data_IF_785546381866
#
_entry.id   IF_785546381866
#
_cell.length_a   1.000
_cell.length_b   1.000
_cell.length_c   1.000
_cell.angle_alpha   90.00
_cell.angle_beta   90.00
_cell.angle_gamma   90.00
#
_symmetry.space_group_name_H-M   'P 1'
#
loop_
_entity.id
_entity.type
_entity.pdbx_description
1 polymer ?
#
# COMPACT_ATOMS: atom_id res chain seq x y z
N UNK A 1 17.73 0.87 -39.37
CA UNK A 1 17.19 1.20 -38.31
C UNK A 1 15.81 1.24 -37.73
N UNK A 2 15.73 -0.13 -37.09
CA UNK A 2 14.41 -0.67 -36.88
C UNK A 2 13.70 0.38 -35.37
N UNK A 3 12.34 0.55 -35.65
CA UNK A 3 11.79 1.54 -34.49
C UNK A 3 12.18 0.98 -33.33
N UNK A 4 12.90 1.58 -32.18
CA UNK A 4 12.79 1.29 -30.53
C UNK A 4 11.37 1.84 -30.20
N UNK A 5 10.62 2.01 -30.78
CA UNK A 5 9.28 2.56 -30.35
C UNK A 5 8.29 1.37 -30.02
N UNK A 6 8.39 0.50 -30.49
CA UNK A 6 7.48 -0.94 -30.34
C UNK A 6 7.38 -1.14 -28.92
N UNK A 7 7.49 0.03 -27.71
CA UNK A 7 6.95 -0.93 -26.62
C UNK A 7 5.44 -1.18 -26.59
N UNK A 8 5.30 -2.68 -26.40
CA UNK A 8 3.94 -3.46 -26.54
C UNK A 8 3.11 -2.59 -26.01
N UNK A 9 1.67 -2.79 -26.86
CA UNK A 9 0.77 -2.20 -26.15
C UNK A 9 0.30 -3.26 -25.20
N UNK A 10 0.34 -2.44 -24.11
CA UNK A 10 0.02 -3.37 -22.89
C UNK A 10 -1.55 -3.71 -23.18
N UNK A 11 -1.59 -5.26 -23.36
CA UNK A 11 -2.42 -6.03 -23.68
C UNK A 11 -3.66 -5.50 -22.16
N UNK A 12 -4.60 -4.73 -22.14
CA UNK A 12 -5.41 -4.90 -21.34
C UNK A 12 -6.00 -5.80 -20.56
N UNK A 13 -5.31 -6.54 -19.69
CA UNK A 13 -5.59 -7.98 -18.40
C UNK A 13 -6.87 -6.98 -17.80
N UNK A 14 -7.78 -8.24 -17.79
CA UNK A 14 -9.24 -8.33 -17.49
C UNK A 14 -8.92 -7.07 -16.10
N UNK A 15 -9.26 -5.99 -16.26
CA UNK A 15 -9.63 -5.23 -14.70
C UNK A 15 -10.13 -6.20 -13.83
N UNK A 16 -9.26 -6.38 -12.51
CA UNK A 16 -9.60 -6.82 -11.55
C UNK A 16 -9.74 -5.62 -10.37
N UNK A 17 -11.42 -6.10 -10.37
CA UNK A 17 -11.95 -4.79 -9.47
C UNK A 17 -11.57 -4.39 -8.59
N UNK A 18 -10.67 -5.02 -7.63
CA UNK A 18 -10.12 -4.98 -6.81
C UNK A 18 -8.14 -4.69 -6.73
N UNK A 19 -7.63 -4.38 -8.05
CA UNK A 19 -6.14 -4.32 -7.64
C UNK A 19 -6.06 -3.24 -8.90
N UNK A 20 -5.13 -2.12 -8.18
CA UNK A 20 -4.61 -1.05 -9.13
C UNK A 20 -3.12 -1.55 -8.80
N UNK A 21 -3.06 -1.24 -10.55
CA UNK A 21 -1.15 -1.42 -10.73
C UNK A 21 -0.65 -0.34 -11.21
N UNK A 22 -0.09 0.16 -10.33
CA UNK A 22 0.74 1.56 -10.65
C UNK A 22 1.63 1.44 -12.06
N UNK A 23 1.31 1.79 -13.38
CA UNK A 23 1.46 1.94 -14.38
C UNK A 23 2.02 3.04 -14.89
N UNK A 24 2.24 4.12 -13.78
CA UNK A 24 3.11 5.54 -14.09
C UNK A 24 4.18 5.23 -14.59
N UNK A 25 5.23 5.89 -15.27
CA UNK A 25 6.23 5.73 -16.30
C UNK A 25 8.01 5.91 -14.75
N UNK A 26 7.41 6.76 -14.32
CA UNK A 26 8.27 7.29 -12.86
C UNK A 26 8.50 5.50 -12.54
N UNK A 27 7.43 5.09 -11.86
CA UNK A 27 6.87 3.86 -10.82
C UNK A 27 8.10 2.57 -11.71
N UNK A 28 7.40 2.71 -12.45
CA UNK A 28 8.19 1.44 -13.99
C UNK A 28 9.85 1.63 -13.49
N UNK A 29 10.22 2.77 -14.38
CA UNK A 29 11.57 2.57 -14.05
C UNK A 29 12.57 2.89 -12.45
N UNK A 30 11.95 3.47 -11.75
CA UNK A 30 12.64 3.28 -10.43
C UNK A 30 12.45 1.94 -10.03
N UNK A 31 11.59 1.11 -10.44
CA UNK A 31 11.62 -0.39 -10.17
C UNK A 31 12.12 -1.19 -10.94
N UNK A 32 12.51 -0.61 -11.62
CA UNK A 32 13.60 -1.51 -12.98
C UNK A 32 15.17 -1.21 -12.59
N UNK A 33 15.37 -0.11 -11.82
CA UNK A 33 16.71 0.18 -10.86
C UNK A 33 16.25 -0.69 -9.92
N UNK A 34 15.36 -0.34 -8.88
CA UNK A 34 14.99 -1.16 -8.11
C UNK A 34 15.78 -2.92 -8.30
N UNK A 35 15.29 -3.62 -9.00
CA UNK A 35 15.20 -5.28 -9.61
C UNK A 35 17.22 -5.47 -9.92
N UNK A 36 17.49 -4.58 -10.37
CA UNK A 36 19.01 -4.68 -10.61
C UNK A 36 19.84 -5.67 -9.23
N UNK A 37 20.64 -5.96 -9.54
CA UNK A 37 20.95 -7.22 -8.74
C UNK A 37 22.57 -6.30 -7.99
N UNK A 38 22.90 -5.51 -8.80
CA UNK A 38 24.02 -4.58 -8.31
C UNK A 38 23.44 -3.38 -8.29
N UNK A 39 22.22 -3.10 -7.63
CA UNK A 39 21.74 -1.94 -6.93
C UNK A 39 22.46 -2.04 -5.11
N UNK A 40 22.97 -1.14 -5.08
CA UNK A 40 23.43 -1.13 -3.69
C UNK A 40 22.36 -0.90 -2.62
N UNK A 41 22.33 -1.83 -1.25
CA UNK A 41 21.56 -1.32 -0.13
C UNK A 41 20.76 0.07 -0.14
N UNK A 42 21.88 1.31 -0.19
CA UNK A 42 20.95 2.46 0.27
C UNK A 42 20.42 3.33 -0.98
N UNK A 43 20.60 2.75 -2.15
CA UNK A 43 20.20 3.17 -3.27
C UNK A 43 18.37 2.17 -3.08
N UNK A 44 18.68 1.58 -3.19
CA UNK A 44 17.60 0.16 -2.81
C UNK A 44 16.52 0.83 -1.90
N UNK A 45 16.82 1.62 -0.60
CA UNK A 45 16.36 1.98 0.22
C UNK A 45 15.44 3.43 -0.13
N UNK A 46 16.06 4.00 -0.94
CA UNK A 46 15.96 5.22 -1.44
C UNK A 46 14.35 5.32 -2.39
N UNK A 47 14.85 4.06 -3.36
CA UNK A 47 14.07 3.54 -4.21
C UNK A 47 12.96 3.38 -3.82
N UNK A 48 12.50 2.18 -3.17
CA UNK A 48 11.65 1.66 -1.92
C UNK A 48 10.59 3.14 -1.51
N UNK A 49 11.70 3.71 -1.01
CA UNK A 49 10.84 4.81 -0.55
C UNK A 49 9.97 6.13 -1.51
N UNK A 50 10.71 6.37 -2.69
CA UNK A 50 10.30 7.36 -3.20
C UNK A 50 8.83 6.70 -4.17
N UNK A 51 9.46 4.94 -4.30
CA UNK A 51 8.24 4.47 -5.16
C UNK A 51 6.70 4.04 -4.20
N UNK A 52 7.29 4.22 -2.92
CA UNK A 52 5.78 3.84 -1.40
C UNK A 52 5.10 5.39 -1.83
N UNK A 53 5.49 6.66 -1.87
CA UNK A 53 5.06 7.77 -1.97
C UNK A 53 3.89 7.77 -3.53
N UNK A 54 4.39 7.43 -4.74
CA UNK A 54 3.75 7.33 -5.66
C UNK A 54 2.64 6.39 -5.05
N UNK A 55 2.90 5.03 -4.46
CA UNK A 55 1.67 4.35 -4.23
C UNK A 55 0.79 4.74 -3.54
N UNK A 56 1.21 5.51 -2.21
CA UNK A 56 0.44 6.07 -1.60
C UNK A 56 -0.51 7.14 -1.89
N UNK A 57 -0.16 8.39 -2.82
CA UNK A 57 -0.57 9.14 -3.46
C UNK A 57 -2.29 8.41 -4.19
N UNK A 58 -1.71 7.07 -4.74
CA UNK A 58 -2.58 6.60 -5.72
C UNK A 58 -3.86 5.90 -5.03
N UNK A 59 -3.00 4.83 -3.68
CA UNK A 59 -4.39 4.32 -2.67
C UNK A 59 -4.79 5.33 -2.03
N UNK A 60 -5.00 6.69 -1.87
CA UNK A 60 -5.06 7.96 -1.62
C UNK A 60 -6.06 8.66 -2.09
N UNK A 61 -6.33 8.25 -3.77
CA UNK A 61 -7.18 9.36 -4.88
C UNK A 61 -8.64 9.56 -4.37
N UNK A 62 -8.86 8.46 -3.88
CA UNK A 62 -11.05 8.98 -3.46
C UNK A 62 -11.03 8.87 -2.27
N UNK A 63 -9.84 9.68 -1.34
CA UNK A 63 -10.29 9.84 0.16
C UNK A 63 -11.54 11.02 0.04
N UNK A 64 -12.57 11.20 0.82
CA UNK A 64 -13.62 12.26 0.98
C UNK A 64 -13.03 13.48 1.40
N UNK A 65 -13.32 14.30 0.55
CA UNK A 65 -12.87 15.92 0.51
C UNK A 65 -14.33 16.72 1.74
N UNK A 66 -14.11 17.54 2.34
CA UNK A 66 -15.19 18.60 2.54
C UNK A 66 -14.76 19.40 2.81
N UNK A 67 -14.92 20.91 2.73
CA UNK A 67 -14.77 22.32 3.14
C UNK A 67 -14.48 22.60 4.66
N UNK A 68 -13.41 23.62 4.70
CA UNK A 68 -13.24 24.28 6.03
C UNK A 68 -12.92 25.90 5.90
N UNK A 69 -13.01 26.66 6.66
CA UNK A 69 -13.26 28.13 6.19
C UNK A 69 -11.74 28.42 6.89
N UNK A 70 -10.71 29.30 6.18
CA UNK A 70 -9.56 29.54 6.02
C UNK A 70 -9.41 30.93 5.97
N UNK A 71 -8.51 31.39 7.19
CA UNK A 71 -7.75 33.21 6.69
C UNK A 71 -6.56 32.86 5.72
N UNK A 72 -6.49 33.57 4.50
CA UNK A 72 -5.50 33.70 3.59
C UNK A 72 -4.45 35.28 4.33
N UNK A 73 -3.54 35.55 3.24
CA UNK A 73 -3.15 36.88 3.74
C UNK A 73 -4.03 37.67 2.98
N UNK A 74 -4.59 37.45 2.20
CA UNK A 74 -5.79 38.03 1.41
C UNK A 74 -7.00 38.36 1.72
N UNK A 75 -7.67 36.88 2.35
CA UNK A 75 -9.06 36.99 2.36
C UNK A 75 -9.71 35.72 3.08
N UNK A 76 -10.62 35.90 3.61
CA UNK A 76 -11.28 34.85 4.57
C UNK A 76 -11.96 33.82 2.89
N UNK A 77 -11.76 32.51 3.01
CA UNK A 77 -12.52 31.68 2.05
C UNK A 77 -12.83 30.46 2.69
N UNK A 78 -13.81 29.48 1.91
CA UNK A 78 -14.15 27.84 2.30
C UNK A 78 -12.77 27.76 1.05
N UNK A 79 -12.22 26.58 1.77
CA UNK A 79 -10.83 25.79 1.34
C UNK A 79 -11.33 24.08 1.27
N UNK A 80 -11.24 23.26 0.44
CA UNK A 80 -10.98 21.40 0.50
C UNK A 80 -9.87 21.27 1.44
N UNK A 81 -10.42 20.05 2.28
CA UNK A 81 -9.53 19.35 3.59
C UNK A 81 -9.86 17.91 3.44
N UNK A 82 -9.42 17.03 3.70
CA UNK A 82 -9.91 16.05 4.07
C UNK A 82 -10.83 15.89 5.13
N UNK A 83 -11.79 15.00 4.74
CA UNK A 83 -12.84 14.82 5.91
C UNK A 83 -12.12 13.48 6.62
N UNK A 84 -13.29 13.67 8.41
CA UNK A 84 -13.30 12.86 8.81
C UNK A 84 -11.46 13.08 9.94
N UNK A 85 -11.29 11.59 10.17
CA UNK A 85 -10.00 11.45 11.14
C UNK A 85 -8.85 11.26 10.54
N UNK A 86 -8.01 11.71 10.62
CA UNK A 86 -6.22 10.61 10.51
C UNK A 86 -6.46 9.67 9.55
N UNK A 87 -5.84 9.28 8.75
CA UNK A 87 -5.52 7.81 7.92
C UNK A 87 -4.68 7.10 8.95
N UNK A 88 -4.95 5.94 9.23
CA UNK A 88 -4.10 4.87 10.26
C UNK A 88 -3.52 3.86 8.90
N UNK A 89 -1.66 4.04 9.01
CA UNK A 89 -1.31 3.21 8.33
C UNK A 89 -0.85 2.23 9.44
N UNK A 90 -0.97 1.15 8.94
CA UNK A 90 -0.18 -0.32 9.69
C UNK A 90 0.73 -1.04 8.93
N UNK A 91 1.84 -1.24 9.46
CA UNK A 91 3.07 -1.89 8.84
C UNK A 91 2.85 -3.46 9.57
N UNK A 92 3.12 -4.48 8.24
CA UNK A 92 3.55 -5.95 8.90
C UNK A 92 4.92 -6.20 9.13
N UNK A 93 4.98 -6.79 10.25
CA UNK A 93 6.00 -6.63 10.50
C UNK A 93 6.64 -7.53 10.15
N UNK A 94 8.23 -7.39 9.55
CA UNK A 94 9.10 -6.54 10.05
C UNK A 94 9.29 -6.05 8.52
N UNK A 95 8.99 -6.70 7.38
CA UNK A 95 9.20 -6.09 6.07
C UNK A 95 8.26 -4.44 5.63
N UNK A 96 7.28 -4.21 6.38
CA UNK A 96 6.30 -3.34 5.87
C UNK A 96 7.25 -1.93 6.73
N UNK A 97 8.08 -2.02 7.06
CA UNK A 97 8.79 -0.88 7.65
C UNK A 97 9.24 -0.16 6.49
N UNK A 98 9.89 -0.59 5.42
CA UNK A 98 10.28 -0.08 4.31
C UNK A 98 9.69 0.83 3.62
N UNK A 99 7.97 0.42 3.46
CA UNK A 99 6.79 1.09 2.53
C UNK A 99 6.64 2.23 3.62
N UNK A 100 6.52 1.85 4.87
CA UNK A 100 6.03 2.63 5.71
C UNK A 100 6.40 4.18 6.27
N UNK A 101 7.77 4.47 5.80
CA UNK A 101 8.61 5.27 5.80
C UNK A 101 8.25 6.71 4.55
N UNK A 102 8.13 5.54 3.10
CA UNK A 102 7.79 6.58 2.05
C UNK A 102 6.31 7.04 2.40
N UNK A 103 5.21 6.81 2.51
CA UNK A 103 4.13 6.98 3.17
C UNK A 103 4.14 8.07 4.14
N UNK A 104 4.63 7.23 5.02
CA UNK A 104 4.51 8.70 6.12
C UNK A 104 4.80 10.27 5.64
N UNK A 105 6.11 10.01 5.25
CA UNK A 105 6.79 11.70 3.89
C UNK A 105 5.79 11.89 3.34
N UNK A 106 5.01 11.56 3.19
CA UNK A 106 3.39 11.86 1.98
C UNK A 106 2.43 12.01 3.15
N UNK A 107 2.02 11.74 4.09
CA UNK A 107 1.03 11.74 5.21
C UNK A 107 1.40 11.75 6.16
N UNK A 108 2.28 12.90 6.91
CA UNK A 108 2.89 12.84 8.26
C UNK A 108 1.77 12.87 9.35
N UNK A 109 0.49 13.31 9.29
CA UNK A 109 -0.40 12.89 9.84
C UNK A 109 -0.92 12.04 10.28
N UNK A 110 -0.86 10.62 9.82
CA UNK A 110 -1.21 9.32 9.41
C UNK A 110 -0.60 8.83 10.70
N UNK A 111 -1.96 7.96 11.68
CA UNK A 111 -1.63 7.23 13.07
C UNK A 111 -0.85 5.92 12.38
N UNK A 112 0.54 5.27 13.16
CA UNK A 112 1.10 4.30 12.93
C UNK A 112 0.28 3.19 13.43
N UNK A 113 0.40 2.11 13.22
CA UNK A 113 0.12 0.75 13.98
C UNK A 113 1.07 -0.72 13.72
N UNK A 114 1.08 -1.20 14.11
CA UNK A 114 2.12 -2.48 13.68
C UNK A 114 1.36 -3.73 13.99
N UNK A 115 1.28 -5.04 13.36
CA UNK A 115 1.24 -6.16 13.22
C UNK A 115 2.15 -6.88 12.87
N UNK A 116 2.70 -7.75 13.72
CA UNK A 116 4.18 -8.49 14.04
C UNK A 116 3.17 -10.15 13.58
N UNK A 117 3.44 -10.87 12.48
CA UNK A 117 3.19 -12.17 12.29
C UNK A 117 4.22 -12.85 11.81
N UNK A 118 4.49 -14.36 12.19
CA UNK A 118 5.47 -15.28 11.37
C UNK A 118 5.13 -16.75 11.03
N UNK A 119 5.84 -16.77 10.53
CA UNK A 119 5.06 -18.45 9.50
C UNK A 119 4.78 -19.86 10.37
N UNK A 120 4.31 -20.27 11.06
CA UNK A 120 4.98 -21.69 12.19
C UNK A 120 5.83 -22.58 10.96
N UNK A 121 6.51 -23.16 11.74
CA UNK A 121 7.53 -23.61 10.39
C UNK A 121 6.97 -25.30 10.51
N UNK A 122 5.89 -25.95 11.70
CA UNK A 122 5.34 -26.43 11.49
C UNK A 122 4.02 -26.64 10.63
N UNK A 123 3.08 -25.71 11.20
CA UNK A 123 1.91 -25.81 10.93
C UNK A 123 1.74 -25.18 9.66
N UNK A 124 2.63 -23.80 8.83
CA UNK A 124 2.97 -23.07 8.18
C UNK A 124 1.95 -22.43 8.03
N UNK A 125 0.78 -21.77 9.03
CA UNK A 125 -0.03 -21.49 9.31
C UNK A 125 0.68 -20.02 9.70
N UNK A 126 0.04 -18.11 9.49
CA UNK A 126 0.52 -16.86 10.25
C UNK A 126 0.02 -17.29 11.70
N UNK A 127 1.52 -16.76 12.87
CA UNK A 127 1.07 -16.80 14.23
C UNK A 127 1.28 -15.45 14.56
N UNK A 128 0.45 -14.65 15.20
CA UNK A 128 0.49 -13.10 16.02
C UNK A 128 1.61 -13.15 16.70
N UNK A 129 2.51 -12.52 16.92
CA UNK A 129 3.74 -12.02 18.03
C UNK A 129 3.53 -10.64 18.41
N UNK A 130 2.92 -9.83 17.53
CA UNK A 130 3.14 -8.28 17.76
C UNK A 130 1.63 -7.52 17.27
N UNK A 131 0.95 -6.52 18.32
CA UNK A 131 -0.21 -5.88 17.66
C UNK A 131 -0.06 -4.82 18.51
N UNK A 132 0.51 -4.07 17.71
CA UNK A 132 -0.35 -2.67 18.70
C UNK A 132 -0.99 -1.32 17.45
N UNK A 133 -1.85 -1.21 17.37
CA UNK A 133 -2.82 -0.13 16.69
C UNK A 133 -3.77 1.39 17.45
N UNK A 134 -3.20 1.71 16.55
CA UNK A 134 -4.14 3.30 16.57
C UNK A 134 -5.93 3.16 17.34
N UNK A 135 -6.20 3.76 17.45
CA UNK A 135 -7.75 3.75 18.71
C UNK A 135 -8.46 4.21 17.50
N UNK A 136 -9.34 4.14 17.59
CA UNK A 136 -11.01 4.61 16.63
C UNK A 136 -10.49 3.96 15.09
N UNK A 137 -10.44 3.05 14.71
CA UNK A 137 -10.07 2.44 13.16
C UNK A 137 -11.19 2.36 12.56
N UNK A 138 -11.99 2.00 13.09
CA UNK A 138 -13.80 2.12 12.57
C UNK A 138 -13.99 3.43 12.07
N UNK A 139 -13.29 4.26 12.52
CA UNK A 139 -13.30 5.95 11.94
C UNK A 139 -12.57 6.13 11.15
N UNK A 140 -12.03 5.47 10.74
CA UNK A 140 -10.67 5.80 9.70
C UNK A 140 -10.11 4.99 8.41
N UNK A 141 -9.71 5.30 6.98
CA UNK A 141 -9.26 4.83 6.58
C UNK A 141 -7.78 3.93 6.93
N UNK A 142 -7.78 3.02 6.69
CA UNK A 142 -7.03 2.18 7.36
C UNK A 142 -6.05 1.92 5.75
N UNK A 143 -4.66 1.92 6.34
CA UNK A 143 -3.98 1.39 4.56
C UNK A 143 -2.83 0.16 5.53
N UNK A 144 -3.01 -1.02 5.17
CA UNK A 144 -1.94 -2.13 5.67
C UNK A 144 -1.23 -1.77 4.56
N UNK A 145 0.52 -1.96 4.77
CA UNK A 145 1.65 -2.08 4.05
C UNK A 145 2.25 -3.13 4.36
N UNK A 146 2.53 -3.88 3.09
CA UNK A 146 3.73 -4.85 2.91
C UNK A 146 4.62 -4.59 1.93
N UNK A 147 5.55 -5.01 1.18
CA UNK A 147 6.57 -5.07 0.21
C UNK A 147 6.62 -6.14 -1.03
N UNK A 148 5.46 -7.16 -0.04
CA UNK A 148 5.60 -8.32 -1.22
C UNK A 148 4.24 -9.05 -0.67
N UNK A 149 3.52 -9.23 -1.60
CA UNK A 149 1.87 -10.02 -1.65
C UNK A 149 2.55 -11.09 -2.27
N UNK A 150 3.53 -12.38 -1.66
CA UNK A 150 3.72 -13.61 -2.25
C UNK A 150 2.30 -14.27 -2.17
N UNK A 151 2.36 -15.04 -1.42
CA UNK A 151 1.34 -16.19 -1.45
C UNK A 151 0.05 -15.54 -0.43
N UNK A 152 -0.49 -14.65 0.26
CA UNK A 152 -1.19 -13.61 0.84
C UNK A 152 -1.67 -14.52 1.86
N UNK A 153 -1.30 -15.27 2.51
CA UNK A 153 -1.32 -15.90 4.01
C UNK A 153 -1.12 -14.84 4.78
N UNK A 154 -0.09 -14.45 5.12
CA UNK A 154 0.26 -13.36 6.09
C UNK A 154 -0.54 -12.11 5.82
N UNK A 155 -0.78 -11.31 4.74
CA UNK A 155 -1.48 -10.66 4.60
C UNK A 155 -3.05 -10.62 5.07
N UNK A 156 -3.45 -11.81 4.32
CA UNK A 156 -4.84 -11.96 4.82
C UNK A 156 -5.10 -11.99 6.56
N UNK A 157 -4.46 -12.32 7.43
CA UNK A 157 -4.46 -12.71 8.66
C UNK A 157 -4.23 -11.44 9.08
N UNK A 158 -3.08 -10.47 8.68
CA UNK A 158 -3.21 -9.07 9.34
C UNK A 158 -4.44 -8.39 8.92
N UNK A 159 -4.88 -9.01 7.74
CA UNK A 159 -5.86 -7.75 7.76
C UNK A 159 -6.95 -8.37 8.33
N UNK A 160 -7.29 -9.79 8.86
CA UNK A 160 -8.43 -10.25 9.70
C UNK A 160 -8.13 -9.47 11.32
N UNK A 161 -6.95 -9.52 11.51
CA UNK A 161 -6.83 -8.40 13.21
C UNK A 161 -6.85 -7.25 13.12
N UNK A 162 -6.77 -6.70 11.60
CA UNK A 162 -7.65 -4.82 11.70
C UNK A 162 -9.12 -5.02 11.09
N UNK A 163 -9.70 -6.10 10.98
CA UNK A 163 -11.12 -6.20 11.00
C UNK A 163 -11.95 -6.63 12.33
N UNK A 164 -11.04 -7.73 13.14
CA UNK A 164 -11.44 -8.03 14.75
C UNK A 164 -10.89 -6.82 15.79
N UNK A 165 -10.05 -5.52 15.19
CA UNK A 165 -9.90 -4.44 16.49
C UNK A 165 -10.83 -3.11 15.64
N UNK A 166 -11.79 -3.66 14.88
CA UNK A 166 -12.81 -2.80 14.64
C UNK A 166 -12.65 -1.82 12.72
N UNK A 167 -11.69 -1.80 12.22
CA UNK A 167 -11.22 -1.62 10.68
C UNK A 167 -12.49 -1.67 9.98
N UNK A 168 -12.97 -1.02 9.62
CA UNK A 168 -14.18 -1.07 8.32
C UNK A 168 -13.44 -0.44 6.61
N UNK A 169 -12.97 0.57 6.96
CA UNK A 169 -12.49 0.93 5.33
C UNK A 169 -10.74 0.26 5.56
N UNK A 170 -10.33 -0.62 4.74
CA UNK A 170 -8.97 -1.30 4.98
C UNK A 170 -8.64 -1.31 3.21
N UNK A 171 -7.19 -0.82 3.00
CA UNK A 171 -6.54 -0.70 1.96
C UNK A 171 -5.42 -1.30 2.17
N UNK A 172 -5.07 -2.22 1.02
CA UNK A 172 -3.84 -3.19 1.24
C UNK A 172 -2.93 -2.23 0.23
N UNK A 173 -1.54 -2.05 0.35
CA UNK A 173 -0.79 -1.27 -0.37
C UNK A 173 0.78 -2.19 0.26
N UNK A 174 1.16 -2.58 -1.49
CA UNK A 174 2.26 -3.91 -1.62
C UNK A 174 3.35 -3.15 -2.66
N UNK A 175 4.95 -3.59 -2.59
CA UNK A 175 5.55 -3.02 -3.85
C UNK A 175 5.21 -3.65 -5.30
N UNK A 176 5.28 -5.23 -4.56
CA UNK A 176 5.15 -6.07 -5.26
C UNK A 176 3.86 -7.47 -5.27
N UNK A 177 3.14 -7.30 -6.34
CA UNK A 177 2.13 -9.17 -5.66
C UNK A 177 2.38 -10.43 -6.74
N UNK A 178 2.22 -11.49 -6.26
CA UNK A 178 1.78 -12.54 -7.07
C UNK A 178 0.53 -12.51 -7.41
N UNK A 179 0.40 -13.76 -8.73
CA UNK A 179 -1.40 -13.88 -8.96
C UNK A 179 -1.70 -14.14 -8.19
N UNK A 180 -1.24 -15.50 -7.04
CA UNK A 180 -2.04 -16.40 -5.99
C UNK A 180 -2.18 -15.66 -4.79
N UNK A 181 -0.85 -14.18 -4.43
CA UNK A 181 -1.56 -13.78 -3.33
C UNK A 181 -3.00 -12.70 -3.76
N UNK A 182 -2.92 -11.99 -4.29
CA UNK A 182 -3.84 -11.25 -5.46
C UNK A 182 -5.32 -12.00 -5.04
N UNK A 183 -5.39 -13.38 -5.75
CA UNK A 183 -6.33 -14.50 -5.66
C UNK A 183 -6.64 -14.77 -4.01
N UNK A 184 -5.78 -14.94 -3.20
CA UNK A 184 -6.03 -15.14 -1.76
C UNK A 184 -6.38 -13.90 -0.88
N UNK A 185 -6.48 -12.86 -1.10
CA UNK A 185 -6.91 -11.79 -0.96
C UNK A 185 -8.01 -11.30 -1.47
N UNK A 186 -8.18 -11.30 -2.45
CA UNK A 186 -9.89 -11.67 -3.33
C UNK A 186 -10.76 -12.74 -2.33
N UNK A 187 -10.34 -13.78 -2.13
CA UNK A 187 -11.16 -14.40 -1.54
C UNK A 187 -11.07 -14.33 -0.02
N UNK A 188 -10.31 -14.60 0.62
CA UNK A 188 -10.43 -13.92 2.16
C UNK A 188 -10.98 -12.64 2.53
N UNK A 189 -11.02 -11.32 1.39
CA UNK A 189 -10.80 -9.95 1.71
C UNK A 189 -11.50 -8.95 0.44
N UNK A 190 -12.62 -9.74 -0.22
CA UNK A 190 -12.61 -9.12 -1.59
C UNK A 190 -13.26 -8.18 -1.23
N UNK A 191 -13.52 -6.88 -0.27
CA UNK A 191 -13.94 -5.69 0.32
C UNK A 191 -12.24 -4.87 0.52
N UNK A 192 -11.42 -5.18 0.16
CA UNK A 192 -10.06 -4.70 0.16
C UNK A 192 -9.18 -4.49 -0.82
N UNK A 193 -9.60 -3.44 -1.28
CA UNK A 193 -8.88 -2.89 -2.59
C UNK A 193 -6.97 -2.81 -2.40
N UNK A 194 -6.12 -3.31 -3.59
CA UNK A 194 -4.59 -3.76 -3.57
C UNK A 194 -4.28 -2.70 -4.45
N UNK A 195 -3.27 -1.94 -3.99
CA UNK A 195 -2.46 -1.47 -4.95
C UNK A 195 -0.89 -1.79 -5.04
N UNK A 196 -0.67 -1.88 -6.34
CA UNK A 196 0.79 -2.50 -6.07
C UNK A 196 2.06 -1.93 -7.57
N UNK A 197 3.30 -1.68 -7.45
CA UNK A 197 3.98 -0.95 -8.48
C UNK A 197 4.21 -1.76 -9.68
N UNK A 198 3.70 -3.06 -9.25
CA UNK A 198 3.81 -4.74 -10.34
C UNK A 198 3.00 -5.98 -9.98
N UNK A 199 2.73 -6.67 -10.70
CA UNK A 199 1.84 -7.86 -11.00
C UNK A 199 3.09 -9.08 -11.46
N UNK A 200 3.92 -9.70 -10.55
CA UNK A 200 4.97 -10.87 -11.42
C UNK A 200 4.42 -12.10 -11.35
N UNK A 201 4.52 -12.90 -12.25
CA UNK A 201 4.31 -14.05 -12.44
C UNK A 201 5.53 -14.78 -11.87
N UNK A 202 5.70 -15.81 -10.74
CA UNK A 202 6.80 -16.54 -10.48
C UNK A 202 7.84 -16.90 -11.72
#
# INVERSE_FOLDING_TARGET
MADLWTIAKAEQEPAMDHLTIVRHPLVQHKLTLMRDKETSTAVFRQLLREISQFLAYEITRDLPMTTKQIETPMTTMEAPTLEGKKLALVSILRAGNGLLDGVLELVPSARVGFVGLYRDEETLQPVQYYCKLPDALQDRVVIAVDPMLATGNSSAAAIDLLKQAGARNIRFLCLLAAPEGVARMKEAHPDVPIVTAALDAQ
#
